data_IF_022518915000
#
_entry.id   IF_022518915000
#
_cell.length_a   1.000
_cell.length_b   1.000
_cell.length_c   1.000
_cell.angle_alpha   90.00
_cell.angle_beta   90.00
_cell.angle_gamma   90.00
#
_symmetry.space_group_name_H-M   'P 1'
#
loop_
_entity.id
_entity.type
_entity.pdbx_description
1 polymer ?
#
# COMPACT_ATOMS: atom_id res chain seq x y z
N UNK A 1 26.87 74.47 14.76
CA UNK A 1 26.70 73.45 13.94
C UNK A 1 25.96 72.59 13.85
N UNK A 2 24.98 71.80 14.83
CA UNK A 2 23.72 70.79 15.10
C UNK A 2 22.42 71.74 13.80
N UNK A 3 22.62 73.06 13.39
CA UNK A 3 21.57 73.82 13.05
C UNK A 3 21.53 73.61 11.36
N UNK A 4 23.25 73.44 10.88
CA UNK A 4 23.10 73.54 8.92
C UNK A 4 22.67 71.75 9.08
N UNK A 5 22.87 70.98 10.12
CA UNK A 5 22.96 69.47 9.25
C UNK A 5 21.15 68.96 9.58
N UNK A 6 20.64 69.80 10.63
CA UNK A 6 18.56 69.84 10.21
C UNK A 6 18.26 70.51 9.52
N UNK A 7 18.84 71.53 8.81
CA UNK A 7 18.21 72.55 8.03
C UNK A 7 18.52 71.39 6.02
N UNK A 8 19.65 70.93 6.18
CA UNK A 8 19.89 70.05 5.07
C UNK A 8 19.50 68.37 5.02
N UNK A 9 19.11 67.82 6.69
CA UNK A 9 18.58 66.81 6.94
C UNK A 9 17.22 66.61 6.32
N UNK A 10 16.20 67.80 6.80
CA UNK A 10 14.84 67.69 5.72
C UNK A 10 15.23 67.56 4.37
N UNK A 11 15.59 67.98 3.20
CA UNK A 11 15.17 67.77 2.00
C UNK A 11 15.92 66.67 1.59
N UNK A 12 16.93 66.06 2.00
CA UNK A 12 17.73 64.48 2.39
C UNK A 12 16.74 63.42 2.30
N UNK A 13 15.70 63.41 3.26
CA UNK A 13 15.06 62.84 4.07
C UNK A 13 13.86 62.79 2.96
N UNK A 14 13.20 63.79 2.89
CA UNK A 14 12.23 64.16 1.64
C UNK A 14 12.58 63.86 -0.06
N UNK A 15 13.78 63.16 -0.37
CA UNK A 15 14.61 63.18 -1.21
C UNK A 15 14.95 61.83 -1.42
N UNK A 16 15.16 61.00 -0.19
CA UNK A 16 15.15 59.15 -0.07
C UNK A 16 13.65 58.71 -0.14
N UNK A 17 12.91 59.83 0.55
CA UNK A 17 11.16 58.70 0.25
C UNK A 17 10.28 59.29 -0.65
N UNK A 18 10.51 60.47 -1.32
CA UNK A 18 10.61 60.24 -3.05
C UNK A 18 10.93 59.10 -4.02
N UNK A 19 12.32 58.79 -3.73
CA UNK A 19 12.77 58.53 -4.67
C UNK A 19 12.22 57.01 -4.29
N UNK A 20 12.45 56.32 -3.05
CA UNK A 20 11.52 54.84 -2.32
C UNK A 20 10.05 54.67 -2.88
N UNK A 21 9.04 55.86 -3.20
CA UNK A 21 7.57 55.95 -3.30
C UNK A 21 7.38 55.79 -5.31
N UNK A 22 8.83 55.89 -5.27
CA UNK A 22 8.49 56.10 -6.90
C UNK A 22 8.74 54.57 -7.87
N UNK A 23 10.43 54.33 -6.57
CA UNK A 23 10.32 52.47 -6.87
C UNK A 23 9.36 52.03 -6.84
N UNK A 24 8.93 51.95 -5.21
CA UNK A 24 7.55 51.23 -4.94
C UNK A 24 6.49 51.43 -6.16
N UNK A 25 5.96 52.43 -6.64
CA UNK A 25 5.02 52.95 -7.69
C UNK A 25 4.98 51.98 -8.89
N UNK A 26 6.34 52.51 -9.56
CA UNK A 26 6.91 51.90 -10.84
C UNK A 26 8.21 51.42 -11.12
N UNK A 27 8.60 50.15 -9.83
CA UNK A 27 9.41 49.18 -10.39
C UNK A 27 9.74 49.25 -11.81
N UNK A 28 8.97 48.72 -12.73
CA UNK A 28 9.87 48.71 -14.47
C UNK A 28 10.34 50.12 -14.96
N UNK A 29 10.23 51.59 -13.95
CA UNK A 29 11.37 52.50 -14.34
C UNK A 29 12.75 52.05 -14.19
N UNK A 30 12.80 51.18 -13.09
CA UNK A 30 14.27 50.98 -12.30
C UNK A 30 14.76 49.83 -13.08
N UNK A 31 13.80 49.02 -14.14
CA UNK A 31 14.85 47.80 -14.27
C UNK A 31 14.71 46.60 -13.20
N UNK A 32 14.02 46.69 -12.37
CA UNK A 32 13.83 45.83 -11.60
C UNK A 32 12.68 44.32 -12.21
N UNK A 33 13.85 43.34 -12.18
CA UNK A 33 13.26 41.89 -12.84
C UNK A 33 11.65 41.93 -12.17
N UNK A 34 10.44 41.58 -12.98
CA UNK A 34 9.17 41.70 -12.37
C UNK A 34 9.41 39.81 -12.29
N UNK A 35 9.53 39.36 -11.31
CA UNK A 35 9.58 38.22 -10.82
C UNK A 35 8.16 37.40 -11.57
N UNK A 36 8.15 37.40 -12.72
CA UNK A 36 7.35 36.47 -13.38
C UNK A 36 7.25 35.04 -13.30
N UNK A 37 6.65 34.67 -11.78
CA UNK A 37 7.06 32.75 -11.76
C UNK A 37 5.90 32.78 -12.60
N UNK A 38 6.49 32.08 -13.53
CA UNK A 38 5.69 31.43 -15.00
C UNK A 38 5.55 29.85 -13.76
N UNK A 39 4.56 30.25 -13.04
CA UNK A 39 4.36 28.52 -12.48
C UNK A 39 3.64 27.82 -14.20
N UNK A 40 4.61 27.43 -14.38
CA UNK A 40 3.81 25.92 -15.30
C UNK A 40 3.15 25.17 -14.18
N UNK A 41 2.22 24.98 -14.26
CA UNK A 41 1.27 24.27 -13.39
C UNK A 41 1.37 22.81 -14.50
N UNK A 42 2.39 21.81 -13.71
CA UNK A 42 2.27 20.47 -14.30
C UNK A 42 0.94 20.12 -14.57
N UNK A 43 0.70 19.19 -15.52
CA UNK A 43 -0.64 19.16 -15.60
C UNK A 43 -0.84 18.05 -14.28
N UNK A 44 -1.87 17.81 -13.09
CA UNK A 44 -2.50 17.62 -12.31
C UNK A 44 -2.64 15.88 -12.84
N UNK A 45 -1.28 14.95 -13.10
CA UNK A 45 -2.24 13.44 -13.12
C UNK A 45 -2.77 13.03 -11.60
N UNK A 46 -4.36 13.54 -11.95
CA UNK A 46 -5.19 13.38 -11.38
C UNK A 46 -4.97 11.45 -11.74
N UNK A 47 -4.04 10.76 -10.94
CA UNK A 47 -3.89 9.57 -10.82
C UNK A 47 -4.68 8.44 -10.91
N UNK A 48 -5.66 8.85 -12.19
CA UNK A 48 -6.86 7.96 -12.17
C UNK A 48 -6.14 6.19 -12.03
N UNK A 49 -7.40 6.12 -11.00
CA UNK A 49 -7.12 4.77 -10.06
C UNK A 49 -7.01 3.93 -11.13
N UNK A 50 -5.53 3.10 -11.91
CA UNK A 50 -5.62 2.09 -13.23
C UNK A 50 -6.45 0.87 -12.58
N UNK A 51 -7.41 0.57 -11.83
CA UNK A 51 -8.11 -0.69 -11.29
C UNK A 51 -9.17 -0.31 -11.01
N UNK A 52 -9.81 -1.37 -11.06
CA UNK A 52 -11.22 -1.64 -10.49
C UNK A 52 -11.24 -1.13 -8.92
N UNK A 53 -12.34 -0.66 -8.73
CA UNK A 53 -12.67 -0.19 -7.17
C UNK A 53 -13.00 -1.45 -6.62
N UNK A 54 -13.64 -2.52 -7.08
CA UNK A 54 -13.63 -3.66 -6.68
C UNK A 54 -13.90 -4.56 -7.52
N UNK A 55 -13.42 -6.11 -7.35
CA UNK A 55 -13.11 -7.33 -8.41
C UNK A 55 -14.57 -8.34 -8.63
N UNK A 56 -15.58 -7.99 -7.33
CA UNK A 56 -16.45 -8.36 -7.24
C UNK A 56 -16.95 -9.31 -8.16
N UNK A 57 -17.36 -8.54 -10.01
CA UNK A 57 -17.71 -8.90 -10.92
C UNK A 57 -17.25 -10.17 -11.13
N UNK A 58 -15.21 -9.88 -10.67
CA UNK A 58 -14.79 -11.62 -11.61
C UNK A 58 -15.25 -12.43 -10.56
N UNK A 59 -15.33 -12.00 -9.15
CA UNK A 59 -15.67 -13.31 -8.09
C UNK A 59 -17.08 -14.02 -8.37
N UNK A 60 -18.12 -13.06 -9.01
CA UNK A 60 -19.39 -13.48 -9.45
C UNK A 60 -19.61 -14.51 -10.42
N UNK A 61 -18.47 -14.38 -11.49
CA UNK A 61 -18.08 -14.85 -12.87
C UNK A 61 -17.44 -16.13 -12.00
N UNK A 62 -16.45 -16.52 -11.09
CA UNK A 62 -15.64 -17.43 -10.72
C UNK A 62 -16.46 -18.41 -9.75
N UNK A 63 -16.88 -18.18 -9.05
CA UNK A 63 -17.31 -18.37 -7.67
C UNK A 63 -17.92 -19.89 -7.93
N UNK A 64 -18.77 -19.67 -9.23
CA UNK A 64 -19.66 -21.15 -9.37
C UNK A 64 -19.13 -22.13 -9.65
N UNK A 65 -17.60 -21.87 -9.76
CA UNK A 65 -16.49 -22.99 -10.48
C UNK A 65 -15.63 -23.73 -9.39
N UNK A 66 -15.99 -22.91 -8.26
CA UNK A 66 -15.15 -23.69 -6.71
C UNK A 66 -16.35 -24.14 -5.81
N UNK A 67 -15.70 -25.01 -5.60
CA UNK A 67 -15.89 -26.63 -4.91
C UNK A 67 -15.63 -26.89 -3.69
N UNK A 68 -16.17 -27.23 -2.32
CA UNK A 68 -15.94 -27.66 -1.08
C UNK A 68 -16.21 -29.22 -1.15
N UNK A 69 -14.67 -29.79 -1.32
CA UNK A 69 -14.77 -31.27 -1.91
C UNK A 69 -14.12 -31.99 -0.15
N UNK A 70 -14.86 -32.87 0.46
CA UNK A 70 -14.56 -33.91 1.30
C UNK A 70 -14.23 -35.25 0.83
N UNK A 71 -13.08 -35.89 1.05
CA UNK A 71 -12.84 -37.03 0.41
C UNK A 71 -12.00 -38.14 1.73
N UNK A 72 -12.87 -39.27 1.76
CA UNK A 72 -12.45 -40.00 2.96
C UNK A 72 -11.68 -41.41 2.15
N UNK A 73 -10.48 -41.36 2.26
CA UNK A 73 -10.27 -42.98 2.08
C UNK A 73 -10.19 -44.22 3.00
N UNK A 74 -10.57 -45.39 2.84
CA UNK A 74 -10.27 -46.03 3.32
C UNK A 74 -8.71 -46.85 3.25
N UNK A 75 -7.83 -46.85 4.21
CA UNK A 75 -6.92 -47.64 4.05
C UNK A 75 -6.93 -48.50 5.15
N UNK A 76 -6.40 -50.10 4.22
CA UNK A 76 -6.23 -51.12 4.87
C UNK A 76 -4.70 -51.08 5.35
N UNK A 77 -4.75 -51.04 6.49
CA UNK A 77 -3.00 -51.08 7.06
C UNK A 77 -2.52 -52.42 7.15
N UNK A 78 -1.32 -52.79 6.96
CA UNK A 78 -0.78 -54.16 7.18
C UNK A 78 -0.74 -54.13 8.15
N UNK A 79 -1.10 -55.34 8.75
CA UNK A 79 -1.09 -56.29 10.14
C UNK A 79 0.52 -55.69 11.02
N UNK A 80 0.12 -55.90 12.21
CA UNK A 80 1.68 -55.16 12.84
C UNK A 80 2.43 -56.73 13.06
N UNK A 81 3.65 -56.62 12.50
CA UNK A 81 4.62 -57.43 12.85
C UNK A 81 4.52 -58.73 14.06
N UNK A 82 4.10 -57.76 14.75
CA UNK A 82 4.12 -58.64 16.13
C UNK A 82 2.72 -59.71 16.16
N UNK A 83 2.16 -59.23 15.28
CA UNK A 83 1.06 -60.40 14.67
C UNK A 83 1.44 -61.78 14.27
N UNK A 84 2.67 -61.42 14.01
CA UNK A 84 3.32 -62.84 12.91
C UNK A 84 4.05 -64.29 13.91
N UNK A 85 4.04 -63.55 15.49
CA UNK A 85 5.00 -64.50 16.66
C UNK A 85 4.03 -65.30 16.58
N UNK A 86 4.65 -66.50 16.94
CA UNK A 86 4.34 -67.67 17.76
C UNK A 86 3.48 -67.62 18.88
N UNK A 87 4.00 -67.01 19.84
CA UNK A 87 4.29 -66.50 20.81
C UNK A 87 3.27 -65.60 21.54
N UNK A 88 2.84 -64.82 20.65
CA UNK A 88 1.82 -63.77 20.69
C UNK A 88 0.16 -64.46 20.02
N UNK A 89 0.21 -65.27 19.23
CA UNK A 89 -0.69 -66.19 18.53
C UNK A 89 -1.68 -66.72 19.07
N UNK A 90 -0.68 -67.29 20.34
CA UNK A 90 -1.42 -68.89 21.39
C UNK A 90 -2.19 -67.63 22.25
N UNK A 91 -1.92 -65.98 22.91
CA UNK A 91 -3.08 -65.63 24.01
C UNK A 91 -3.98 -64.73 22.84
N UNK A 92 -3.62 -64.25 21.89
CA UNK A 92 -4.58 -63.48 21.27
C UNK A 92 -5.72 -64.08 20.14
N UNK A 93 -4.78 -65.28 19.22
CA UNK A 93 -5.56 -66.23 18.54
C UNK A 93 -5.50 -65.48 17.20
N UNK A 94 -6.60 -66.03 16.20
CA UNK A 94 -6.64 -65.17 14.97
C UNK A 94 -8.23 -64.10 15.04
N UNK A 95 -8.22 -63.46 16.21
CA UNK A 95 -9.57 -62.33 16.88
C UNK A 95 -9.11 -61.04 16.42
N UNK A 96 -7.87 -61.03 15.94
CA UNK A 96 -7.32 -59.43 15.65
C UNK A 96 -8.51 -58.60 14.92
N UNK A 97 -9.18 -57.49 15.01
CA UNK A 97 -9.29 -56.80 14.46
C UNK A 97 -8.70 -55.80 12.84
N UNK A 98 -9.24 -56.26 11.61
CA UNK A 98 -8.27 -55.49 10.73
C UNK A 98 -8.59 -54.28 11.02
N UNK A 99 -7.48 -53.37 11.33
CA UNK A 99 -7.78 -51.85 11.55
C UNK A 99 -7.92 -50.84 10.61
N UNK A 100 -9.23 -50.65 9.79
CA UNK A 100 -9.41 -50.18 8.73
C UNK A 100 -9.83 -48.68 9.34
N UNK A 101 -8.67 -47.83 9.26
CA UNK A 101 -8.43 -46.45 9.12
C UNK A 101 -8.90 -45.44 8.10
N UNK A 102 -9.81 -44.75 8.02
CA UNK A 102 -10.27 -43.56 7.46
C UNK A 102 -9.34 -42.64 7.82
N UNK A 103 -8.89 -42.30 6.40
CA UNK A 103 -8.19 -40.71 6.14
C UNK A 103 -9.08 -39.72 5.88
N UNK A 104 -8.74 -38.63 6.31
CA UNK A 104 -9.83 -37.84 5.44
C UNK A 104 -9.00 -36.81 4.75
N UNK A 105 -8.81 -36.73 3.54
CA UNK A 105 -8.14 -35.55 2.41
C UNK A 105 -9.12 -34.73 2.52
N UNK A 106 -8.67 -33.43 3.11
CA UNK A 106 -8.47 -32.25 2.39
C UNK A 106 -8.06 -31.75 1.20
N UNK A 107 -8.60 -32.18 0.01
CA UNK A 107 -8.28 -31.98 -1.41
C UNK A 107 -7.87 -30.38 -1.29
N UNK A 108 -7.27 -30.07 -1.45
CA UNK A 108 -6.66 -28.59 -2.29
C UNK A 108 -7.33 -28.26 -3.38
N UNK A 109 -8.18 -28.44 -3.77
CA UNK A 109 -8.27 -27.85 -5.27
C UNK A 109 -9.15 -26.38 -5.61
#
# INVERSE_FOLDING_TARGET
>A
MLKALRFFGWPLLAGVLIALLIIQRYPQWVGLPSLDVNLQQAPQTTSTQQGPVSYADAVVIAAPAVVNLYTTKVINKPAHPLFEDPQFRRFFGDNLPKQQRMESSLGSG
#
